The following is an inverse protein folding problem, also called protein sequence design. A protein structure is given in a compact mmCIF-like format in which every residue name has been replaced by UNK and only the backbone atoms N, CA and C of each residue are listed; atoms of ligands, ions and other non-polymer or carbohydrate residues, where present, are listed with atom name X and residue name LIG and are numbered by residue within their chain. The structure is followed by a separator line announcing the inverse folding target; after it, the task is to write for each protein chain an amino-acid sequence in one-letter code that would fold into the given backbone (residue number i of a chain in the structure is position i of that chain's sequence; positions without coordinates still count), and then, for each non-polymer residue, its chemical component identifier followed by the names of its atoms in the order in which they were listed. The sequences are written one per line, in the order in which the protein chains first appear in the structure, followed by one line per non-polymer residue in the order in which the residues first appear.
data_IF_778019336971
#
_entry.id   IF_778019336971
#
_cell.length_a   1.000
_cell.length_b   1.000
_cell.length_c   1.000
_cell.angle_alpha   90.00
_cell.angle_beta   90.00
_cell.angle_gamma   90.00
#
_symmetry.space_group_name_H-M   'P 1'
#
loop_
_entity.id
_entity.type
_entity.pdbx_description
1 polymer ?
#
# COMPACT_ATOMS: atom_id res chain seq x y z
N UNK A 1 41.10 7.30 -51.14
CA UNK A 1 39.88 6.15 -51.82
C UNK A 1 38.90 6.10 -51.00
N UNK A 2 37.49 6.82 -50.70
CA UNK A 2 36.62 7.00 -49.87
C UNK A 2 35.89 5.77 -50.15
N UNK A 3 35.29 5.07 -49.64
CA UNK A 3 34.05 3.69 -50.05
C UNK A 3 32.79 4.30 -48.97
N UNK A 4 32.32 5.31 -49.33
CA UNK A 4 30.89 5.14 -49.24
C UNK A 4 29.86 3.67 -48.28
N UNK A 5 29.24 3.63 -47.52
CA UNK A 5 27.98 2.39 -47.65
C UNK A 5 27.28 3.06 -46.88
N UNK A 6 26.12 3.49 -47.33
CA UNK A 6 24.61 3.79 -47.06
C UNK A 6 23.91 2.81 -47.35
N UNK A 7 22.59 2.92 -46.62
CA UNK A 7 21.21 2.38 -46.70
C UNK A 7 21.29 0.71 -46.32
N UNK A 8 20.17 0.36 -45.61
CA UNK A 8 19.02 0.09 -45.81
C UNK A 8 18.68 -0.05 -44.34
N UNK A 9 17.64 0.62 -43.93
CA UNK A 9 17.06 1.29 -42.93
C UNK A 9 15.37 1.28 -43.31
N UNK A 10 14.43 -0.03 -43.42
CA UNK A 10 13.20 0.11 -43.50
C UNK A 10 12.24 0.15 -42.31
N UNK A 11 11.40 1.27 -42.44
CA UNK A 11 10.02 1.66 -41.14
C UNK A 11 9.57 0.45 -40.75
N UNK A 12 9.80 0.10 -39.85
CA UNK A 12 8.44 -0.90 -39.26
C UNK A 12 7.06 -0.14 -39.22
N UNK A 13 5.82 -0.78 -39.72
CA UNK A 13 4.87 0.07 -39.44
C UNK A 13 3.55 -0.79 -38.58
N UNK A 14 3.52 0.67 -37.69
CA UNK A 14 2.81 0.79 -36.37
C UNK A 14 1.30 0.25 -36.73
N UNK A 15 1.07 -0.94 -35.85
CA UNK A 15 -0.23 -1.62 -35.56
C UNK A 15 -0.70 -1.04 -35.16
N UNK A 16 -2.07 -0.06 -35.47
CA UNK A 16 -3.06 0.01 -34.88
C UNK A 16 -3.55 -1.15 -33.43
N UNK A 17 -3.68 -1.06 -32.29
CA UNK A 17 -4.24 -1.72 -31.65
C UNK A 17 -5.71 -1.34 -31.36
N UNK A 18 -6.59 -2.30 -32.49
CA UNK A 18 -8.05 -2.27 -31.89
C UNK A 18 -8.59 -2.46 -30.41
N UNK A 19 -8.91 -1.54 -29.35
CA UNK A 19 -9.57 -1.72 -28.87
C UNK A 19 -10.88 -2.76 -28.38
N UNK A 20 -10.75 -3.71 -27.58
CA UNK A 20 -11.41 -4.36 -27.30
C UNK A 20 -13.02 -3.96 -27.18
N UNK A 21 -13.88 -4.42 -27.60
CA UNK A 21 -15.32 -4.43 -27.48
C UNK A 21 -15.70 -4.27 -25.88
N UNK A 22 -16.56 -2.83 -25.42
CA UNK A 22 -16.89 -3.21 -24.01
C UNK A 22 -18.49 -4.36 -24.41
N UNK A 23 -17.93 -4.78 -23.31
CA UNK A 23 -19.07 -6.38 -22.56
C UNK A 23 -20.20 -5.38 -22.18
N UNK A 24 -21.29 -5.88 -22.01
CA UNK A 24 -22.94 -5.17 -21.49
C UNK A 24 -22.55 -5.16 -19.79
N UNK A 25 -23.57 -4.46 -19.31
CA UNK A 25 -22.79 -4.70 -17.55
C UNK A 25 -23.88 -5.52 -16.88
N UNK A 26 -22.68 -6.22 -16.52
CA UNK A 26 -23.21 -7.58 -15.47
C UNK A 26 -24.08 -6.94 -14.32
N UNK A 27 -24.82 -8.25 -13.47
CA UNK A 27 -25.36 -7.99 -12.52
C UNK A 27 -24.81 -7.45 -10.96
N UNK A 28 -23.28 -7.33 -11.11
CA UNK A 28 -22.85 -6.80 -10.26
C UNK A 28 -22.50 -5.27 -10.64
N UNK A 29 -22.48 -4.92 -11.80
CA UNK A 29 -22.34 -3.54 -12.28
C UNK A 29 -23.59 -2.45 -11.63
N UNK A 30 -24.19 -2.85 -11.39
CA UNK A 30 -26.39 -3.07 -10.82
C UNK A 30 -25.55 -2.81 -9.52
N UNK A 31 -24.94 -3.67 -8.39
CA UNK A 31 -24.28 -3.21 -7.31
C UNK A 31 -23.55 -2.42 -6.88
N UNK A 32 -22.36 -1.97 -7.67
CA UNK A 32 -21.50 -1.05 -8.13
C UNK A 32 -22.15 0.23 -8.14
N UNK A 33 -23.23 0.34 -8.72
CA UNK A 33 -23.99 1.68 -8.67
C UNK A 33 -24.36 2.29 -7.27
N UNK A 34 -24.40 1.21 -6.52
CA UNK A 34 -25.23 2.10 -5.19
C UNK A 34 -24.03 2.77 -4.49
N UNK A 35 -22.94 3.31 -4.56
CA UNK A 35 -21.34 3.97 -4.26
C UNK A 35 -22.24 5.29 -3.93
N UNK A 36 -22.24 6.08 -2.72
CA UNK A 36 -22.16 7.16 -2.59
C UNK A 36 -21.30 7.96 -3.20
N UNK A 37 -21.66 9.78 -3.60
CA UNK A 37 -21.20 10.20 -4.31
C UNK A 37 -19.29 10.45 -3.83
N UNK A 38 -18.66 11.14 -4.56
CA UNK A 38 -17.62 11.33 -4.01
C UNK A 38 -17.98 12.65 -2.98
N UNK A 39 -17.79 12.96 -1.50
CA UNK A 39 -17.82 14.28 -0.37
C UNK A 39 -18.89 13.29 0.72
N UNK A 40 -20.17 12.27 -0.04
CA UNK A 40 -21.08 12.43 1.73
C UNK A 40 -20.39 11.40 2.14
N UNK A 41 -20.46 11.30 4.25
CA UNK A 41 -19.86 10.92 5.03
C UNK A 41 -20.47 9.63 4.91
N UNK A 42 -19.41 8.63 5.02
CA UNK A 42 -20.44 7.07 4.88
C UNK A 42 -21.32 7.01 6.19
N UNK A 43 -22.34 6.31 6.37
CA UNK A 43 -23.45 6.24 7.29
C UNK A 43 -22.99 5.67 8.74
N UNK A 44 -21.83 4.25 8.06
CA UNK A 44 -21.46 4.21 9.73
C UNK A 44 -20.44 5.23 10.06
N UNK A 45 -19.75 5.60 9.53
CA UNK A 45 -19.02 7.09 10.32
C UNK A 45 -19.49 7.88 10.71
N UNK A 46 -20.84 8.43 10.13
CA UNK A 46 -21.52 9.03 10.62
C UNK A 46 -22.39 9.05 12.37
N UNK A 47 -22.60 7.64 11.92
CA UNK A 47 -23.16 6.88 12.64
C UNK A 47 -22.34 7.01 14.43
N UNK A 48 -21.33 6.50 13.70
CA UNK A 48 -19.78 6.54 14.80
C UNK A 48 -19.76 7.84 15.30
N UNK A 49 -19.23 9.08 14.34
CA UNK A 49 -19.89 10.14 14.99
C UNK A 49 -20.68 10.54 16.04
N UNK A 50 -22.22 10.22 15.62
CA UNK A 50 -23.06 10.66 16.63
C UNK A 50 -22.71 9.72 18.08
N UNK A 51 -22.72 8.45 18.31
CA UNK A 51 -22.52 7.63 18.87
C UNK A 51 -21.53 7.85 20.15
N UNK A 52 -20.49 8.68 19.68
CA UNK A 52 -19.58 9.56 20.73
C UNK A 52 -19.61 10.90 20.41
N UNK A 53 -20.53 11.49 19.80
CA UNK A 53 -20.07 13.08 19.95
C UNK A 53 -18.86 13.63 19.72
N UNK A 54 -18.51 12.90 18.47
CA UNK A 54 -17.16 13.44 18.11
C UNK A 54 -17.11 14.35 16.58
N UNK A 55 -16.43 15.26 16.23
CA UNK A 55 -16.29 15.85 15.13
C UNK A 55 -16.09 15.19 13.97
N UNK A 56 -15.39 14.20 13.96
CA UNK A 56 -14.44 13.20 13.28
C UNK A 56 -13.85 12.10 13.60
N UNK A 57 -13.99 10.67 13.25
CA UNK A 57 -13.48 10.01 13.68
C UNK A 57 -11.74 9.87 13.51
N UNK A 58 -10.85 9.08 14.34
CA UNK A 58 -9.01 8.84 13.64
C UNK A 58 -9.37 7.76 12.36
N UNK A 59 -9.86 6.95 11.52
CA UNK A 59 -10.11 6.36 10.80
C UNK A 59 -10.22 7.51 9.57
N UNK A 60 -11.65 8.32 9.81
CA UNK A 60 -11.85 8.77 9.07
C UNK A 60 -10.62 10.12 8.26
N UNK A 61 -10.01 11.31 9.96
CA UNK A 61 -8.91 11.86 9.26
C UNK A 61 -7.79 11.03 8.64
N UNK A 62 -7.37 9.88 9.41
CA UNK A 62 -5.93 9.12 8.31
C UNK A 62 -6.27 8.95 6.76
N UNK A 63 -7.56 8.45 6.55
CA UNK A 63 -8.13 8.46 5.28
C UNK A 63 -7.84 9.84 4.38
N UNK A 64 -8.72 10.92 4.91
CA UNK A 64 -8.65 12.07 4.52
C UNK A 64 -7.08 12.95 4.22
N UNK A 65 -6.16 13.01 5.42
CA UNK A 65 -4.57 13.30 5.44
C UNK A 65 -3.94 11.91 4.66
N UNK A 66 -4.15 11.13 4.27
CA UNK A 66 -3.72 10.25 3.23
C UNK A 66 -3.36 10.95 1.97
N UNK A 67 -4.96 10.70 1.25
CA UNK A 67 -5.57 11.62 0.25
C UNK A 67 -5.39 12.92 -0.45
N UNK A 68 -5.43 13.97 0.92
CA UNK A 68 -4.77 15.40 1.02
C UNK A 68 -2.96 15.76 0.01
N UNK A 69 -2.86 14.51 0.37
CA UNK A 69 -0.62 13.60 -0.05
C UNK A 69 -1.38 14.06 -1.11
N UNK A 70 -2.12 14.01 -2.15
CA UNK A 70 -1.82 13.48 -3.69
C UNK A 70 -3.07 14.70 -4.25
N UNK A 71 -3.46 15.55 -3.15
CA UNK A 71 -4.13 17.26 -4.36
C UNK A 71 -3.78 17.55 -5.55
N UNK A 72 -2.52 17.89 -5.10
CA UNK A 72 -1.70 18.19 -6.58
C UNK A 72 -0.71 17.10 -7.63
N UNK A 73 -1.53 15.48 -7.30
CA UNK A 73 -0.91 14.72 -7.80
C UNK A 73 0.51 13.91 -7.77
N UNK A 74 0.43 12.70 -7.61
CA UNK A 74 1.74 11.95 -7.38
C UNK A 74 3.35 12.26 -6.91
N UNK A 75 3.18 13.22 -7.96
CA UNK A 75 4.60 13.79 -8.09
C UNK A 75 5.08 14.70 -6.85
N UNK A 76 4.22 15.89 -6.68
CA UNK A 76 3.66 16.50 -5.58
C UNK A 76 3.85 15.62 -4.00
N UNK A 77 3.24 14.85 -3.76
CA UNK A 77 2.95 14.00 -2.74
C UNK A 77 4.58 12.97 -2.53
N UNK A 78 5.25 12.86 -3.79
CA UNK A 78 6.52 12.33 -3.63
C UNK A 78 7.83 13.06 -2.83
N UNK A 79 7.59 14.68 -3.44
CA UNK A 79 8.46 15.63 -2.49
C UNK A 79 7.67 16.08 -1.61
N UNK A 80 6.25 15.70 -0.59
CA UNK A 80 5.67 15.90 0.32
C UNK A 80 6.40 14.78 1.42
N UNK A 81 6.38 13.46 0.78
CA UNK A 81 7.03 12.33 1.24
C UNK A 81 8.30 12.19 1.72
N UNK A 82 9.27 13.04 0.75
CA UNK A 82 10.76 13.12 1.27
C UNK A 82 11.23 14.28 2.29
N UNK A 83 9.92 15.05 2.46
CA UNK A 83 10.27 16.14 3.83
C UNK A 83 9.89 15.82 5.04
N UNK A 84 8.06 14.81 4.41
CA UNK A 84 8.55 13.93 6.32
C UNK A 84 9.39 13.38 6.67
N UNK A 85 9.90 12.44 5.51
CA UNK A 85 11.30 11.48 6.04
C UNK A 85 12.18 12.32 6.64
N UNK A 86 12.75 13.17 5.96
CA UNK A 86 13.70 14.37 6.68
C UNK A 86 13.51 14.25 8.00
N UNK A 87 11.98 14.94 8.10
CA UNK A 87 11.86 15.58 9.27
C UNK A 87 11.63 14.03 10.46
N UNK A 88 11.40 13.69 10.37
CA UNK A 88 11.59 12.01 10.92
C UNK A 88 13.16 11.75 11.59
N UNK A 89 13.60 11.84 10.52
CA UNK A 89 14.94 11.26 10.62
C UNK A 89 15.82 12.62 11.94
N UNK A 90 15.04 13.72 11.61
CA UNK A 90 15.63 14.59 12.78
C UNK A 90 15.21 14.91 13.87
N UNK A 91 13.94 13.85 14.14
CA UNK A 91 13.18 13.99 14.87
C UNK A 91 11.97 14.78 15.45
N UNK A 92 11.22 15.81 14.21
CA UNK A 92 10.55 16.78 14.31
C UNK A 92 9.51 15.95 13.43
N UNK A 93 8.54 16.80 14.44
CA UNK A 93 6.78 16.66 13.86
C UNK A 93 6.62 17.99 12.67
N UNK A 94 7.45 18.81 12.63
CA UNK A 94 7.88 20.35 11.80
C UNK A 94 8.05 19.83 10.42
N UNK A 95 7.32 19.58 8.95
CA UNK A 95 7.66 19.29 8.35
C UNK A 95 7.81 20.88 7.22
N UNK A 96 9.21 20.69 6.58
CA UNK A 96 9.79 21.91 5.77
C UNK A 96 9.67 21.48 4.31
N UNK A 97 9.38 21.57 3.73
CA UNK A 97 9.07 21.43 2.17
C UNK A 97 10.38 22.05 1.47
N UNK A 98 10.84 23.01 2.20
CA UNK A 98 12.19 24.01 1.53
C UNK A 98 11.48 24.46 0.46
N UNK A 99 12.60 24.72 -0.74
CA UNK A 99 13.20 24.67 -1.80
C UNK A 99 13.21 23.53 -2.73
N UNK A 100 12.83 23.02 -3.62
CA UNK A 100 13.49 21.63 -4.01
C UNK A 100 14.02 22.43 -5.73
N UNK A 101 15.50 22.33 -5.93
CA UNK A 101 15.94 22.36 -7.53
C UNK A 101 15.18 21.45 -8.17
N UNK A 102 15.00 21.93 -9.65
CA UNK A 102 13.84 20.81 -10.61
C UNK A 102 14.45 19.65 -10.51
N UNK A 103 16.19 19.91 -11.00
CA UNK A 103 16.97 18.29 -10.98
C UNK A 103 16.89 17.75 -9.53
N UNK A 104 16.94 18.08 -8.54
CA UNK A 104 16.89 17.10 -7.14
C UNK A 104 15.42 16.74 -7.23
N UNK A 105 14.13 17.74 -7.15
CA UNK A 105 13.04 17.39 -7.39
C UNK A 105 12.74 15.72 -8.00
N UNK A 106 13.48 15.56 -9.70
CA UNK A 106 13.12 14.04 -10.94
C UNK A 106 13.75 13.28 -9.49
N UNK A 107 15.40 13.23 -8.80
CA UNK A 107 15.38 11.83 -8.46
C UNK A 107 14.95 12.00 -7.08
N UNK A 108 14.42 13.12 -6.62
CA UNK A 108 13.27 12.82 -5.43
C UNK A 108 12.07 11.95 -5.48
N UNK A 109 11.34 12.51 -6.95
CA UNK A 109 10.21 11.62 -7.21
C UNK A 109 10.37 10.09 -7.84
N UNK A 110 11.72 9.59 -8.35
CA UNK A 110 12.17 8.76 -8.76
C UNK A 110 12.42 7.70 -7.56
N UNK A 111 12.82 8.03 -6.41
CA UNK A 111 13.47 7.47 -5.41
C UNK A 111 11.51 6.90 -4.51
N UNK A 112 10.99 7.82 -4.75
CA UNK A 112 9.50 7.74 -3.97
C UNK A 112 8.35 7.23 -4.72
N UNK A 113 8.66 5.89 -5.61
CA UNK A 113 6.95 5.48 -6.68
C UNK A 113 6.31 5.27 -5.94
N UNK A 114 4.98 6.03 -6.37
CA UNK A 114 3.93 5.35 -5.54
C UNK A 114 3.03 4.01 -5.74
N UNK A 115 3.57 3.53 -6.85
CA UNK A 115 3.43 2.01 -6.97
C UNK A 115 3.78 0.77 -5.92
N UNK A 116 5.45 1.76 -4.85
CA UNK A 116 5.34 0.87 -3.69
C UNK A 116 4.77 0.70 -2.76
N UNK A 117 4.50 -0.95 -2.62
CA UNK A 117 3.37 -1.13 -1.42
C UNK A 117 4.31 -0.98 -0.36
N UNK A 118 5.41 -1.26 0.15
CA UNK A 118 6.31 -0.62 1.50
C UNK A 118 6.23 0.96 1.59
N UNK A 119 6.47 1.40 0.46
CA UNK A 119 6.44 3.13 0.77
C UNK A 119 4.87 3.21 0.86
N UNK A 120 3.70 2.63 0.68
CA UNK A 120 2.21 2.90 0.85
C UNK A 120 1.78 2.69 2.41
N UNK A 121 2.72 0.92 2.42
CA UNK A 121 2.49 1.12 4.21
C UNK A 121 2.64 1.83 5.29
N UNK A 122 4.12 2.40 4.93
CA UNK A 122 4.72 3.07 6.20
C UNK A 122 4.24 4.57 6.39
N UNK A 123 3.72 5.08 4.82
CA UNK A 123 3.56 6.10 5.01
C UNK A 123 2.46 6.37 6.02
N UNK A 124 1.49 4.86 5.88
CA UNK A 124 0.18 5.14 6.80
C UNK A 124 1.05 5.04 8.52
N UNK A 125 1.58 4.13 8.68
CA UNK A 125 2.12 3.71 9.76
C UNK A 125 2.68 5.24 10.30
N UNK A 126 3.34 6.25 9.53
CA UNK A 126 3.90 7.42 9.76
C UNK A 126 2.60 8.65 10.52
N UNK A 127 1.70 8.19 9.74
CA UNK A 127 0.54 9.17 10.27
C UNK A 127 -0.30 8.57 11.25
N UNK A 128 -0.39 7.51 11.66
CA UNK A 128 -1.04 6.52 12.63
C UNK A 128 -0.33 6.76 14.37
N UNK A 129 1.30 6.60 13.93
CA UNK A 129 2.05 6.89 15.45
C UNK A 129 1.84 7.54 16.03
N UNK A 130 2.18 7.59 17.32
CA UNK A 130 2.15 8.90 18.45
C UNK A 130 3.42 9.94 17.63
N UNK A 131 3.52 11.06 18.23
CA UNK A 131 4.75 11.83 18.03
C UNK A 131 5.82 11.85 18.95
N UNK A 132 6.37 10.72 19.07
CA UNK A 132 7.14 10.11 19.72
C UNK A 132 8.31 10.08 18.83
N UNK A 133 9.56 10.17 19.22
CA UNK A 133 10.87 9.41 18.12
C UNK A 133 10.73 8.33 17.52
N UNK A 134 10.94 7.65 19.04
CA UNK A 134 11.39 6.25 18.62
C UNK A 134 9.60 5.30 18.10
N UNK A 135 8.69 6.08 18.07
CA UNK A 135 7.48 5.50 17.83
C UNK A 135 7.46 6.03 16.34
N UNK A 136 7.99 6.72 15.81
CA UNK A 136 7.94 7.14 14.35
C UNK A 136 9.33 6.83 13.67
N UNK A 137 10.37 6.34 14.12
CA UNK A 137 11.30 5.14 13.33
C UNK A 137 11.43 4.18 13.41
N UNK A 138 9.92 3.93 13.98
CA UNK A 138 10.03 2.56 14.31
C UNK A 138 8.96 2.20 13.13
N UNK A 139 8.26 3.05 13.00
CA UNK A 139 7.16 3.76 11.96
C UNK A 139 7.79 3.51 10.32
N UNK A 140 8.69 4.24 10.04
CA UNK A 140 10.00 4.67 9.25
C UNK A 140 10.97 3.32 9.03
N UNK A 141 10.83 2.89 9.60
CA UNK A 141 12.05 1.59 9.63
C UNK A 141 11.02 0.35 9.24
N UNK A 142 9.69 0.48 9.23
CA UNK A 142 8.93 -0.71 8.26
C UNK A 142 9.04 -0.97 7.19
N UNK A 143 9.46 -2.10 6.51
CA UNK A 143 10.04 -2.61 5.03
C UNK A 143 10.86 -1.37 4.30
N UNK A 144 11.48 -0.39 5.15
CA UNK A 144 12.47 0.44 4.52
C UNK A 144 14.18 -0.06 4.41
N UNK A 145 14.35 -0.32 3.47
CA UNK A 145 15.66 -0.97 3.24
C UNK A 145 16.60 -0.09 3.62
N UNK A 146 16.25 0.88 2.88
CA UNK A 146 17.81 2.13 3.06
C UNK A 146 17.91 2.39 5.15
N UNK A 147 16.88 2.18 5.63
CA UNK A 147 17.02 2.62 7.18
C UNK A 147 17.49 1.01 8.01
N UNK A 148 16.40 0.07 7.19
CA UNK A 148 16.17 -1.06 8.34
C UNK A 148 17.02 -2.19 7.77
N UNK A 149 17.44 -1.98 6.55
CA UNK A 149 17.58 -3.21 5.97
C UNK A 149 17.02 -4.59 5.23
N UNK A 150 17.04 -5.11 4.14
CA UNK A 150 16.46 -5.69 3.99
C UNK A 150 15.49 -7.06 4.76
N UNK A 151 14.46 -7.89 4.92
CA UNK A 151 14.30 -8.91 5.85
C UNK A 151 15.02 -9.99 5.40
N UNK A 152 15.54 -10.66 6.83
CA UNK A 152 16.33 -11.57 6.21
C UNK A 152 15.74 -12.81 6.67
N UNK A 153 16.45 -14.36 6.27
CA UNK A 153 16.26 -15.71 6.73
C UNK A 153 16.39 -15.52 7.55
N UNK A 154 17.84 -15.33 8.57
CA UNK A 154 17.63 -14.98 10.50
C UNK A 154 16.69 -14.70 10.73
N UNK A 155 15.94 -13.66 10.31
CA UNK A 155 14.61 -12.94 10.89
C UNK A 155 13.27 -13.88 10.82
N UNK A 156 13.07 -14.54 9.19
CA UNK A 156 11.97 -15.72 9.69
C UNK A 156 12.52 -16.57 9.81
N UNK A 157 13.73 -17.34 10.29
CA UNK A 157 13.41 -18.57 11.58
C UNK A 157 14.03 -18.05 13.12
N UNK A 158 13.96 -16.64 13.28
CA UNK A 158 13.68 -16.56 14.55
C UNK A 158 12.10 -16.20 14.74
N UNK A 159 11.52 -15.79 13.71
CA UNK A 159 10.20 -15.25 14.32
C UNK A 159 9.04 -15.80 13.43
N UNK A 160 8.25 -16.86 14.41
CA UNK A 160 6.88 -17.30 13.82
C UNK A 160 6.41 -16.13 12.98
N UNK A 161 5.68 -16.85 11.70
CA UNK A 161 4.84 -15.92 10.88
C UNK A 161 3.17 -15.51 11.55
N UNK A 162 2.81 -14.04 11.70
CA UNK A 162 1.92 -13.32 12.29
C UNK A 162 0.87 -13.99 11.86
N UNK A 163 -0.22 -14.46 12.69
CA UNK A 163 -1.13 -14.32 12.36
C UNK A 163 -2.17 -12.89 12.37
N UNK A 164 -2.31 -12.48 11.06
CA UNK A 164 -3.25 -11.85 10.89
C UNK A 164 -4.76 -11.45 11.12
N UNK A 165 -4.96 -12.70 10.86
CA UNK A 165 -6.79 -12.71 11.35
C UNK A 165 -7.23 -12.98 12.73
N UNK A 166 -6.56 -12.92 13.79
CA UNK A 166 -6.45 -13.01 15.38
C UNK A 166 -6.14 -11.53 15.36
N UNK A 167 -4.91 -11.04 14.97
CA UNK A 167 -4.70 -9.62 14.77
C UNK A 167 -6.08 -8.80 14.87
N UNK A 168 -6.59 -8.72 13.31
CA UNK A 168 -7.72 -8.40 13.12
C UNK A 168 -8.48 -8.02 14.25
N UNK A 169 -9.08 -9.47 14.78
CA UNK A 169 -10.16 -10.06 15.47
C UNK A 169 -10.23 -9.06 16.91
N UNK A 170 -8.26 -9.29 17.02
CA UNK A 170 -8.74 -8.45 18.19
C UNK A 170 -8.79 -6.59 18.76
N UNK A 171 -8.09 -6.15 17.33
CA UNK A 171 -8.41 -5.26 17.02
C UNK A 171 -10.18 -4.58 16.63
N UNK A 172 -10.55 -5.64 16.01
CA UNK A 172 -12.09 -5.12 16.15
C UNK A 172 -12.37 -5.06 17.33
N UNK A 173 -12.35 -6.22 17.80
CA UNK A 173 -13.22 -6.03 19.57
C UNK A 173 -12.57 -4.80 20.09
N UNK A 174 -11.25 -4.37 20.56
CA UNK A 174 -11.48 -3.35 21.21
C UNK A 174 -12.14 -1.80 20.65
N UNK A 175 -11.82 -2.06 19.47
CA UNK A 175 -12.89 -1.13 17.99
C UNK A 175 -14.10 -0.63 19.02
N UNK A 176 -14.96 -2.20 18.65
CA UNK A 176 -16.16 -2.16 19.77
C UNK A 176 -16.63 -2.18 21.31
N UNK A 177 -15.27 -2.00 21.65
CA UNK A 177 -15.15 -2.02 23.50
C UNK A 177 -15.92 -0.03 23.75
N UNK A 178 -16.15 0.26 24.72
CA UNK A 178 -16.47 1.57 25.81
C UNK A 178 -15.34 2.61 24.97
N UNK A 179 -14.57 2.21 24.86
CA UNK A 179 -12.94 2.94 24.81
C UNK A 179 -13.05 3.17 23.02
N UNK A 180 -13.59 2.58 22.29
CA UNK A 180 -13.79 2.64 20.96
C UNK A 180 -11.92 2.83 20.17
N UNK A 181 -10.99 2.13 20.82
CA UNK A 181 -10.17 1.78 19.93
C UNK A 181 -9.74 1.46 18.92
N UNK A 182 -8.99 2.81 18.31
CA UNK A 182 -9.05 2.25 16.88
C UNK A 182 -7.17 2.35 16.51
N UNK A 183 -7.28 1.01 15.75
CA UNK A 183 -5.80 0.42 15.55
C UNK A 183 -5.56 0.32 14.38
N UNK A 184 -4.02 0.34 13.75
CA UNK A 184 -3.07 0.42 12.50
C UNK A 184 -2.49 -0.64 12.70
N UNK A 185 -2.79 -1.41 11.33
CA UNK A 185 -2.02 -2.51 11.14
C UNK A 185 -1.12 -2.25 9.74
N UNK A 186 0.29 -2.27 9.73
CA UNK A 186 1.26 -2.77 8.44
C UNK A 186 1.49 -4.21 8.71
N UNK A 187 0.98 -4.49 7.21
CA UNK A 187 1.59 -6.15 7.07
C UNK A 187 2.18 -6.16 6.03
N UNK A 188 3.05 -7.20 6.01
CA UNK A 188 4.24 -7.51 5.20
C UNK A 188 3.99 -8.96 5.13
N UNK A 189 3.07 -9.12 3.86
CA UNK A 189 3.61 -10.39 3.26
C UNK A 189 4.74 -10.49 2.76
N UNK A 190 5.55 -11.39 2.73
CA UNK A 190 6.94 -12.10 2.68
C UNK A 190 7.12 -13.14 1.79
N UNK A 191 7.54 -13.22 0.69
CA UNK A 191 7.98 -14.72 -0.12
C UNK A 191 9.17 -15.26 0.20
N UNK A 192 9.24 -16.26 1.18
CA UNK A 192 10.76 -16.25 1.84
C UNK A 192 10.98 -17.67 0.52
N UNK A 193 10.82 -18.28 0.10
CA UNK A 193 11.71 -18.37 -1.26
C UNK A 193 12.27 -17.57 -1.97
N UNK A 194 11.61 -16.34 -2.27
CA UNK A 194 12.44 -15.09 -3.15
C UNK A 194 13.53 -14.57 -2.27
N UNK A 195 13.05 -14.86 -1.05
CA UNK A 195 14.34 -14.09 0.02
C UNK A 195 15.45 -14.82 0.07
N UNK A 196 15.15 -16.58 0.16
CA UNK A 196 16.20 -17.54 0.60
C UNK A 196 17.46 -17.43 -0.77
N UNK A 197 16.41 -17.70 -2.03
CA UNK A 197 17.41 -17.42 -3.44
C UNK A 197 17.98 -16.39 -3.52
N UNK A 198 17.58 -14.92 -3.15
CA UNK A 198 18.27 -13.74 -2.87
C UNK A 198 19.34 -13.76 -1.96
N UNK A 199 19.11 -14.28 -1.22
CA UNK A 199 20.35 -14.34 -0.23
C UNK A 199 21.45 -15.29 -0.80
N UNK A 200 20.69 -16.46 -1.30
CA UNK A 200 21.98 -17.45 -2.03
C UNK A 200 22.49 -16.94 -2.92
N UNK A 201 21.93 -16.32 -3.75
CA UNK A 201 22.57 -15.94 -4.68
C UNK A 201 23.55 -14.24 -4.80
N UNK A 202 23.93 -13.77 -3.47
CA UNK A 202 24.47 -12.20 -3.01
C UNK A 202 23.38 -11.56 -3.50
N UNK A 203 21.94 -10.88 -3.46
CA UNK A 203 21.82 -10.41 -4.06
C UNK A 203 21.10 -10.24 -5.38
N UNK A 204 22.08 -10.87 -6.48
CA UNK A 204 21.76 -11.11 -7.62
C UNK A 204 20.28 -11.67 -7.67
N UNK A 205 18.85 -10.97 -9.01
CA UNK A 205 17.94 -11.17 -9.00
C UNK A 205 17.40 -12.59 -9.22
N UNK A 206 16.84 -13.35 -9.04
CA UNK A 206 16.24 -14.33 -8.93
C UNK A 206 15.61 -14.97 -10.37
N UNK A 207 15.25 -13.93 -11.34
CA UNK A 207 15.02 -13.99 -12.64
C UNK A 207 13.36 -14.45 -12.46
N UNK A 208 12.85 -14.30 -11.09
CA UNK A 208 11.11 -14.48 -10.53
C UNK A 208 10.56 -13.25 -10.00
N UNK A 209 9.17 -13.46 -10.28
CA UNK A 209 8.78 -12.28 -9.33
C UNK A 209 8.47 -12.86 -8.00
N UNK A 210 8.36 -11.99 -7.08
CA UNK A 210 7.62 -12.29 -6.32
C UNK A 210 6.39 -11.97 -5.67
N UNK A 211 5.83 -12.84 -4.54
CA UNK A 211 4.51 -13.02 -3.97
C UNK A 211 4.61 -11.76 -3.26
N UNK A 212 5.62 -11.21 -2.71
CA UNK A 212 5.74 -9.90 -1.74
C UNK A 212 4.67 -9.40 -1.57
N UNK A 213 4.00 -8.78 -0.78
CA UNK A 213 2.84 -7.85 -0.93
C UNK A 213 2.93 -6.77 0.96
N UNK A 214 2.76 -5.49 0.79
CA UNK A 214 2.70 -4.93 1.44
C UNK A 214 1.48 -4.36 1.68
N UNK A 215 0.59 -3.60 2.99
CA UNK A 215 -0.46 -2.82 2.89
C UNK A 215 -0.54 -2.53 4.63
N UNK A 216 -1.64 -1.34 4.69
CA UNK A 216 -2.37 -1.26 5.85
C UNK A 216 -3.97 -0.99 6.08
N UNK A 217 -3.72 -1.74 6.97
CA UNK A 217 -4.93 -1.51 7.66
C UNK A 217 -5.46 -0.67 8.85
N UNK A 218 -6.77 -0.36 8.57
CA UNK A 218 -7.00 0.66 9.67
C UNK A 218 -8.17 0.29 10.70
N UNK A 219 -8.40 0.07 11.56
CA UNK A 219 -9.60 -0.74 11.86
C UNK A 219 -10.45 -0.03 13.24
N UNK A 220 -11.46 0.61 13.04
CA UNK A 220 -12.55 1.34 13.82
C UNK A 220 -13.79 0.88 14.00
N UNK A 221 -14.67 1.83 15.26
CA UNK A 221 -15.80 1.18 15.57
C UNK A 221 -17.00 1.42 14.22
N UNK A 222 -16.43 1.58 13.21
CA UNK A 222 -17.14 2.55 12.12
C UNK A 222 -16.53 1.44 10.65
N UNK A 223 -16.09 0.11 11.27
CA UNK A 223 -15.43 -0.76 10.72
C UNK A 223 -13.91 -0.49 10.32
N UNK A 224 -13.43 -0.87 9.08
CA UNK A 224 -12.11 -0.86 8.60
C UNK A 224 -11.78 0.01 7.40
N UNK A 225 -10.90 -0.14 6.78
CA UNK A 225 -9.79 0.00 5.48
C UNK A 225 -8.99 -0.05 5.70
N UNK A 226 -8.10 -0.42 3.56
CA UNK A 226 -7.15 -0.41 3.43
C UNK A 226 -6.59 0.04 2.83
N UNK A 227 -5.20 0.36 2.43
CA UNK A 227 -4.42 1.05 2.21
C UNK A 227 -2.98 0.14 1.65
N UNK A 228 -3.52 0.39 0.12
CA UNK A 228 -2.16 -0.46 -0.33
C UNK A 228 -1.87 0.17 -1.68
N UNK A 229 -0.63 -0.49 -2.66
CA UNK A 229 -0.28 0.06 -3.47
C UNK A 229 0.55 -1.20 -4.24
N UNK A 230 0.05 -1.37 -5.37
CA UNK A 230 1.08 -2.94 -6.18
C UNK A 230 1.72 -2.27 -7.19
N UNK A 231 2.66 -3.07 -7.64
CA UNK A 231 3.89 -3.09 -8.72
C UNK A 231 3.39 -2.03 -9.62
N UNK A 232 4.77 -1.03 -10.11
CA UNK A 232 4.79 -0.48 -11.32
C UNK A 232 3.59 -0.56 -12.85
N UNK A 233 3.26 -1.54 -12.78
CA UNK A 233 2.04 -1.96 -14.23
C UNK A 233 0.44 -2.55 -13.51
N UNK A 234 0.03 -1.86 -12.67
CA UNK A 234 -0.85 -2.23 -11.97
C UNK A 234 -1.50 -1.49 -11.17
N UNK A 235 -0.93 -0.47 -10.25
CA UNK A 235 -1.79 0.51 -9.43
C UNK A 235 -0.99 1.24 -8.24
N UNK A 236 -1.11 2.91 -8.53
CA UNK A 236 -0.59 3.36 -7.52
C UNK A 236 -1.42 3.90 -6.14
N UNK A 237 -1.18 4.07 -5.34
CA UNK A 237 -2.07 4.27 -4.02
C UNK A 237 -2.65 5.70 -4.28
N UNK A 238 -2.50 6.89 -4.69
CA UNK A 238 -3.55 7.59 -5.09
C UNK A 238 -4.43 7.05 -6.27
N UNK A 239 -4.18 5.82 -7.03
CA UNK A 239 -4.97 5.43 -8.15
C UNK A 239 -6.00 4.02 -6.89
N UNK A 240 -5.77 3.79 -6.00
CA UNK A 240 -6.56 3.23 -5.29
C UNK A 240 -7.18 3.88 -4.45
N UNK A 241 -6.90 4.95 -3.34
CA UNK A 241 -7.63 5.63 -2.65
C UNK A 241 -8.77 6.10 -3.57
N UNK A 242 -8.77 6.59 -5.08
CA UNK A 242 -9.19 7.10 -5.60
C UNK A 242 -10.44 6.32 -6.74
N UNK A 243 -10.20 5.47 -6.42
CA UNK A 243 -10.92 4.31 -7.24
C UNK A 243 -12.70 4.31 -7.32
N UNK A 244 -13.60 4.59 -8.24
CA UNK A 244 -14.76 4.91 -8.02
C UNK A 244 -15.05 3.91 -6.84
N UNK A 245 -15.08 2.88 -6.74
CA UNK A 245 -15.98 1.85 -5.65
C UNK A 245 -15.06 2.02 -4.15
N UNK A 246 -14.00 2.80 -4.11
CA UNK A 246 -12.91 3.05 -2.96
C UNK A 246 -12.18 2.23 -2.24
N UNK A 247 -10.83 2.35 -3.13
CA UNK A 247 -9.77 1.27 -2.37
C UNK A 247 -9.93 1.39 -1.32
N UNK A 248 -9.46 2.39 -0.52
CA UNK A 248 -9.81 2.87 0.81
C UNK A 248 -11.07 3.00 1.31
N UNK A 249 -12.18 2.67 1.06
CA UNK A 249 -14.07 2.81 1.04
C UNK A 249 -13.35 2.05 2.44
N UNK A 250 -14.71 3.01 3.35
CA UNK A 250 -15.05 2.21 4.80
C UNK A 250 -15.47 0.82 4.03
N UNK A 251 -15.35 -0.58 5.07
CA UNK A 251 -16.07 -1.68 5.19
C UNK A 251 -16.32 -2.06 6.19
N UNK A 252 -17.72 -2.93 6.09
CA UNK A 252 -17.86 -3.34 6.84
C UNK A 252 -17.52 -5.30 8.00
N UNK A 253 -17.65 -5.29 8.90
CA UNK A 253 -17.50 -6.61 9.36
C UNK A 253 -17.65 -7.89 8.59
N UNK A 254 -18.46 -7.96 7.64
CA UNK A 254 -19.10 -8.83 7.21
C UNK A 254 -17.93 -9.09 5.67
N UNK A 255 -17.50 -8.08 5.51
CA UNK A 255 -16.94 -7.70 4.23
C UNK A 255 -15.07 -8.08 4.83
N UNK A 256 -15.18 -7.85 6.32
CA UNK A 256 -13.62 -8.35 7.17
C UNK A 256 -13.41 -9.83 7.26
N UNK A 257 -14.80 -10.59 7.55
CA UNK A 257 -14.58 -11.92 7.50
C UNK A 257 -14.38 -12.62 6.42
N UNK A 258 -15.40 -11.97 4.80
CA UNK A 258 -14.55 -12.83 3.96
C UNK A 258 -13.14 -12.52 3.64
N UNK A 259 -13.04 -11.14 3.51
CA UNK A 259 -11.33 -10.80 3.49
C UNK A 259 -10.25 -12.10 4.12
N UNK A 260 -10.44 -11.73 5.62
CA UNK A 260 -9.72 -12.71 6.14
C UNK A 260 -10.14 -14.16 5.82
N UNK A 261 -10.79 -14.74 5.51
CA UNK A 261 -10.99 -16.09 4.91
C UNK A 261 -9.63 -16.25 3.88
N UNK A 262 -9.81 -15.15 2.78
CA UNK A 262 -8.89 -15.11 1.72
C UNK A 262 -7.66 -14.65 1.74
N UNK A 263 -8.01 -14.77 3.29
CA UNK A 263 -5.85 -14.20 3.57
C UNK A 263 -5.31 -15.40 4.13
N UNK A 264 -6.21 -16.00 4.81
CA UNK A 264 -5.92 -17.30 5.58
C UNK A 264 -5.78 -18.20 4.38
N UNK A 265 -6.28 -18.26 3.28
CA UNK A 265 -5.60 -19.05 2.13
C UNK A 265 -4.94 -18.97 1.41
N UNK A 266 -4.62 -17.49 1.11
CA UNK A 266 -3.07 -17.02 0.80
C UNK A 266 -2.15 -17.47 1.93
N UNK A 267 -2.25 -17.59 3.34
CA UNK A 267 -1.23 -18.15 3.93
C UNK A 267 -1.36 -19.34 4.46
N UNK A 268 -1.81 -19.95 4.20
CA UNK A 268 -1.97 -21.38 4.37
C UNK A 268 -1.16 -22.49 3.36
N UNK A 269 -0.85 -21.35 2.31
CA UNK A 269 -0.25 -21.79 1.16
C UNK A 269 1.28 -22.68 1.14
N UNK A 270 1.87 -23.65 1.10
CA UNK A 270 3.46 -23.99 1.31
C UNK A 270 3.79 -24.99 0.48
N UNK A 271 2.98 -24.74 -0.83
CA UNK A 271 3.74 -26.04 -2.19
C UNK A 271 3.92 -25.03 -3.14
N UNK A 272 2.83 -25.50 -4.43
CA UNK A 272 3.19 -24.80 -5.82
C UNK A 272 1.83 -23.83 -5.57
N UNK A 273 1.81 -22.63 -6.31
CA UNK A 273 0.97 -21.38 -6.56
C UNK A 273 -0.11 -22.31 -7.82
N UNK A 274 -1.37 -22.16 -7.23
CA UNK A 274 -2.85 -22.67 -8.27
C UNK A 274 -3.53 -21.46 -8.23
N UNK A 275 -4.11 -21.82 -9.37
CA UNK A 275 -5.47 -20.58 -10.07
C UNK A 275 -6.42 -20.97 -8.61
N UNK A 276 -6.11 -20.87 -7.76
CA UNK A 276 -7.13 -21.22 -6.44
C UNK A 276 -6.68 -20.13 -5.55
N UNK A 277 -4.90 -19.84 -5.45
CA UNK A 277 -4.32 -19.14 -4.60
C UNK A 277 -4.27 -17.75 -5.30
N UNK A 278 -4.42 -17.68 -6.85
CA UNK A 278 -4.15 -16.67 -7.23
C UNK A 278 -5.68 -15.60 -6.80
N UNK A 279 -6.81 -16.46 -7.24
CA UNK A 279 -8.06 -16.78 -6.87
C UNK A 279 -8.14 -15.04 -5.71
N UNK A 280 -7.39 -16.25 -4.70
CA UNK A 280 -7.44 -15.93 -3.53
C UNK A 280 -6.84 -14.45 -3.27
N UNK A 281 -5.71 -14.29 -3.72
CA UNK A 281 -4.67 -13.62 -4.06
C UNK A 281 -5.86 -11.77 -4.38
N UNK A 282 -6.09 -12.61 -5.57
CA UNK A 282 -6.88 -11.22 -6.72
C UNK A 282 -8.03 -11.17 -5.10
N UNK A 283 -8.82 -11.54 -4.93
CA UNK A 283 -9.74 -11.35 -3.78
C UNK A 283 -9.02 -10.32 -3.01
N UNK A 284 -8.14 -10.63 -2.26
CA UNK A 284 -7.56 -9.67 -1.15
C UNK A 284 -6.85 -8.31 -1.78
N UNK A 285 -6.39 -8.04 -3.01
CA UNK A 285 -5.50 -7.46 -3.37
C UNK A 285 -5.81 -6.79 -4.82
N UNK A 286 -6.73 -7.25 -5.41
CA UNK A 286 -7.23 -6.70 -6.68
C UNK A 286 -6.37 -6.89 -7.47
N UNK A 287 -5.81 -7.99 -7.95
CA UNK A 287 -4.55 -8.43 -8.19
C UNK A 287 -4.52 -9.80 -9.27
N UNK A 288 -4.03 -9.80 -10.40
CA UNK A 288 -4.12 -11.51 -10.89
C UNK A 288 -2.67 -11.45 -11.11
N UNK A 289 -2.05 -12.19 -10.71
CA UNK A 289 -0.78 -12.33 -10.58
C UNK A 289 -0.13 -12.97 -11.67
N UNK A 290 -1.29 -14.26 -12.26
CA UNK A 290 -1.57 -15.25 -13.28
C UNK A 290 -1.80 -14.26 -14.77
N UNK A 291 -2.29 -13.20 -14.50
CA UNK A 291 -2.25 -12.10 -15.76
C UNK A 291 -1.25 -11.16 -16.34
N UNK A 292 -0.82 -10.72 -14.75
CA UNK A 292 0.80 -10.19 -14.95
C UNK A 292 2.33 -10.85 -15.27
N UNK A 293 2.40 -11.97 -14.93
CA UNK A 293 3.41 -12.85 -14.59
C UNK A 293 4.02 -14.08 -15.76
N UNK A 294 4.65 -14.15 -16.57
CA UNK A 294 5.22 -15.60 -16.96
C UNK A 294 5.42 -15.23 -18.65
N UNK A 295 5.84 -15.94 -19.62
CA UNK A 295 6.06 -15.94 -21.08
C UNK A 295 5.47 -15.32 -21.63
N UNK A 296 6.01 -14.31 -22.07
CA UNK A 296 5.37 -13.30 -23.24
C UNK A 296 4.78 -11.40 -21.91
N UNK A 297 5.15 -11.76 -20.90
CA UNK A 297 3.78 -10.86 -20.27
C UNK A 297 4.83 -10.11 -19.99
N UNK A 298 4.48 -9.04 -18.44
CA UNK A 298 5.06 -7.53 -17.99
C UNK A 298 6.30 -8.31 -17.26
N UNK A 299 6.20 -9.12 -16.48
CA UNK A 299 6.96 -9.53 -15.57
C UNK A 299 7.73 -10.63 -15.93
N UNK A 300 8.97 -11.43 -15.11
CA UNK A 300 9.41 -12.92 -14.94
C UNK A 300 8.23 -13.93 -14.68
N UNK A 301 8.46 -15.19 -15.26
CA UNK A 301 7.53 -16.12 -14.05
C UNK A 301 7.69 -15.80 -12.48
N UNK A 302 6.17 -16.39 -11.80
CA UNK A 302 6.24 -16.35 -10.45
C UNK A 302 7.23 -17.38 -9.76
N UNK A 303 7.82 -17.01 -8.68
CA UNK A 303 8.59 -17.71 -8.30
C UNK A 303 8.12 -19.54 -8.16
N UNK A 304 8.32 -20.79 -8.52
CA UNK A 304 7.55 -21.53 -8.62
C UNK A 304 7.14 -22.47 -7.00
N UNK A 305 7.89 -22.05 -5.81
CA UNK A 305 7.37 -22.47 -4.60
C UNK A 305 7.13 -21.53 -3.98
N UNK A 306 5.76 -21.76 -3.25
CA UNK A 306 4.88 -20.34 -2.68
C UNK A 306 5.30 -20.49 -1.26
N UNK A 307 5.77 -19.51 -0.49
CA UNK A 307 5.97 -19.86 1.16
C UNK A 307 5.93 -18.49 1.64
N UNK A 308 4.88 -18.38 2.19
CA UNK A 308 4.54 -17.17 2.88
C UNK A 308 4.69 -16.86 4.13
N UNK A 309 5.15 -15.44 4.74
CA UNK A 309 5.82 -15.43 5.81
C UNK A 309 5.32 -13.82 6.07
N UNK A 310 4.55 -13.33 7.15
CA UNK A 310 3.56 -12.43 7.82
C UNK A 310 4.32 -11.85 8.58
N UNK A 311 4.41 -10.42 8.38
CA UNK A 311 4.97 -9.30 9.43
C UNK A 311 4.08 -8.60 9.62
N UNK A 312 3.85 -7.91 10.93
CA UNK A 312 2.71 -7.43 11.35
C UNK A 312 3.72 -5.90 12.36
N UNK A 313 3.42 -4.74 12.03
CA UNK A 313 3.37 -4.10 13.01
C UNK A 313 2.28 -3.53 13.47
N UNK A 314 1.76 -3.23 14.64
CA UNK A 314 0.65 -2.88 14.91
C UNK A 314 0.77 -1.00 15.64
N UNK A 315 0.02 -0.26 15.61
CA UNK A 315 -0.44 0.72 16.57
C UNK A 315 -1.70 0.58 16.88
N UNK A 316 -1.46 1.03 18.57
CA UNK A 316 -2.89 0.75 19.07
C UNK A 316 -3.12 1.91 19.66
N UNK A 317 -4.46 2.23 19.18
CA UNK A 317 -5.07 3.24 20.27
C UNK A 317 -5.20 4.88 19.56
N UNK A 318 -5.11 4.55 18.21
CA UNK A 318 -4.41 6.13 17.42
C UNK A 318 -5.44 7.12 17.55
N UNK A 319 -5.47 7.86 17.85
CA UNK A 319 -6.00 9.29 18.07
C UNK A 319 -6.13 10.48 17.04
N UNK A 320 -6.98 11.55 17.08
CA UNK A 320 -6.59 12.31 15.52
C UNK A 320 -5.03 13.19 15.68
N UNK A 321 -4.80 13.18 17.27
CA UNK A 321 -3.74 14.41 17.12
C UNK A 321 -2.57 13.69 16.92
N UNK A 322 -2.61 12.32 17.09
CA UNK A 322 -1.46 11.47 16.14
C UNK A 322 -1.16 11.92 14.83
N UNK A 323 -2.54 11.37 13.85
CA UNK A 323 -2.45 11.84 12.73
C UNK A 323 -2.31 13.27 12.03
N UNK A 324 -2.66 14.19 12.75
CA UNK A 324 -2.63 15.64 12.92
C UNK A 324 -1.34 16.15 13.35
N UNK A 325 -0.37 15.53 13.80
CA UNK A 325 1.17 16.03 14.61
C UNK A 325 1.97 16.59 13.62
N UNK A 326 1.66 16.25 12.58
CA UNK A 326 2.70 17.21 11.43
C UNK A 326 2.47 18.06 10.69
N UNK A 327 3.27 19.29 11.01
CA UNK A 327 3.17 20.33 11.18
C UNK A 327 4.26 21.32 9.81
N UNK A 328 2.56 21.42 8.65
CA UNK A 328 3.18 21.36 6.97
C UNK A 328 3.68 23.03 7.37
N UNK A 329 4.87 23.25 7.52
CA UNK A 329 5.24 24.78 6.57
C UNK A 329 5.50 25.00 5.51
N UNK A 330 4.59 25.91 4.48
CA UNK A 330 4.52 27.15 4.19
C UNK A 330 5.81 27.47 3.12
N UNK A 331 6.98 26.73 2.36
CA UNK A 331 7.32 27.49 2.17
C UNK A 331 7.90 28.69 2.03
N UNK A 332 8.45 29.70 2.22
CA UNK A 332 8.14 31.24 2.10
C UNK A 332 8.51 31.43 0.03
N UNK A 333 7.44 31.78 -0.62
CA UNK A 333 7.18 32.64 -1.96
C UNK A 333 8.63 32.95 -2.08
N UNK A 334 9.52 32.73 -2.76
CA UNK A 334 10.67 33.75 -3.90
C UNK A 334 9.88 34.56 -4.14
N UNK A 335 9.45 35.64 -4.87
CA UNK A 335 9.43 36.57 -5.94
C UNK A 335 10.13 36.27 -6.79
#
# INVERSE_FOLDING_TARGET
MRRTIMDDYTPTTFHSYKTPPVSAPTAIDALLAASLPPGTTDPSTAAARLAYNLPSTPVEVLDRTIKSLFDYGPEDASLKYSALEDSVLRGTTVVDRGYVRSSLARYIIEQFPWYDSKLATRLVLLFACMPDLHRMLEAMRFQNEKIAGITTMQEVNSTPSADLPSRFALAKREALSEAAQVTVLGVSLVDVESLERMEAQNGLGTGFSSYAHNFALAIGREGWRMYQACEKNEYRLDEWLMRINGGSRLRDWEAAEGWMGWFRRICGGGETWTAKLNDAYTACFDVDLDFFCGEGRSYPPLIPVYRPWVKIQQINDVKVEDICKFEWKVGRSWD
#
